data_IF_023278988332
#
_entry.id   IF_023278988332
#
_cell.length_a   1.000
_cell.length_b   1.000
_cell.length_c   1.000
_cell.angle_alpha   90.00
_cell.angle_beta   90.00
_cell.angle_gamma   90.00
#
_symmetry.space_group_name_H-M   'P 1'
#
loop_
_entity.id
_entity.type
_entity.pdbx_description
1 polymer ?
#
# COMPACT_ATOMS: atom_id res chain seq x y z
N UNK A 1 0.55 18.68 -10.68
CA UNK A 1 1.11 18.62 -11.73
C UNK A 1 0.95 19.81 -12.51
N UNK A 2 1.48 20.14 -13.22
CA UNK A 2 1.56 21.35 -14.27
C UNK A 2 2.20 21.77 -15.33
N UNK A 3 1.58 21.23 -16.73
CA UNK A 3 2.14 20.78 -17.52
C UNK A 3 1.27 21.28 -18.93
N UNK A 4 1.18 22.48 -19.31
CA UNK A 4 -0.33 23.36 -19.88
C UNK A 4 -0.35 22.90 -21.80
N UNK A 5 1.04 22.28 -21.69
CA UNK A 5 1.49 22.34 -23.47
C UNK A 5 0.82 19.86 -23.36
N UNK A 6 0.83 19.79 -22.38
CA UNK A 6 0.64 18.32 -22.52
C UNK A 6 -0.99 17.53 -21.53
N UNK A 7 -0.97 18.50 -20.39
CA UNK A 7 -2.27 18.12 -19.18
C UNK A 7 -2.59 19.41 -19.40
N UNK A 8 -4.16 18.98 -19.64
CA UNK A 8 -5.84 19.77 -19.36
C UNK A 8 -5.83 20.44 -17.49
N UNK A 9 -6.19 21.72 -18.17
CA UNK A 9 -6.10 22.42 -16.97
C UNK A 9 -7.07 21.81 -16.15
N UNK A 10 -7.39 22.19 -14.62
CA UNK A 10 -8.47 21.53 -13.92
C UNK A 10 -8.86 19.88 -13.62
N UNK A 11 -7.88 19.59 -14.05
CA UNK A 11 -8.26 18.08 -14.17
C UNK A 11 -7.72 17.57 -12.77
N UNK A 12 -8.73 16.31 -12.51
CA UNK A 12 -8.31 15.65 -10.95
C UNK A 12 -8.70 13.83 -11.44
N UNK A 13 -7.33 13.34 -11.18
CA UNK A 13 -7.36 11.92 -11.21
C UNK A 13 -7.96 11.43 -10.12
N UNK A 14 -8.34 10.30 -9.92
CA UNK A 14 -8.48 9.10 -8.91
C UNK A 14 -8.03 7.78 -8.83
N UNK A 15 -6.94 7.93 -10.05
CA UNK A 15 -6.32 6.80 -10.44
C UNK A 15 -5.01 6.79 -8.98
N UNK A 16 -5.31 5.51 -8.62
CA UNK A 16 -3.61 5.16 -7.23
C UNK A 16 -2.44 5.29 -8.03
N UNK A 17 -1.86 6.26 -7.51
CA UNK A 17 -0.66 7.08 -7.72
C UNK A 17 0.32 7.42 -6.61
N UNK A 18 1.49 6.30 -6.56
CA UNK A 18 2.85 6.47 -5.87
C UNK A 18 3.60 7.31 -5.56
N UNK A 19 4.29 7.79 -4.44
CA UNK A 19 5.38 8.38 -4.66
C UNK A 19 6.55 7.98 -5.80
N UNK A 20 7.16 6.80 -5.98
CA UNK A 20 7.50 6.20 -6.70
C UNK A 20 7.04 6.26 -8.17
N UNK A 21 6.15 6.66 -8.14
CA UNK A 21 5.92 6.90 -9.94
C UNK A 21 6.00 8.21 -10.37
N UNK A 22 6.76 9.67 -9.55
CA UNK A 22 6.81 10.63 -10.48
C UNK A 22 8.23 10.86 -10.87
N UNK A 23 9.09 9.98 -10.50
CA UNK A 23 10.96 10.16 -11.24
C UNK A 23 10.58 9.29 -12.38
N UNK A 24 9.69 8.65 -13.05
CA UNK A 24 9.62 8.04 -13.91
C UNK A 24 8.53 8.87 -15.26
N UNK A 25 7.59 9.31 -14.25
CA UNK A 25 6.59 10.13 -14.88
C UNK A 25 7.30 11.84 -15.57
N UNK A 26 8.16 11.84 -14.53
CA UNK A 26 9.17 13.43 -15.07
C UNK A 26 10.21 13.13 -16.07
N UNK A 27 10.60 11.79 -16.07
CA UNK A 27 11.73 11.41 -16.98
C UNK A 27 11.20 11.48 -18.39
N UNK A 28 9.98 10.51 -18.35
CA UNK A 28 8.92 10.69 -19.44
C UNK A 28 9.01 11.77 -20.18
N UNK A 29 8.52 12.84 -19.51
CA UNK A 29 8.20 14.15 -20.00
C UNK A 29 9.27 14.69 -20.55
N UNK A 30 10.61 14.69 -20.22
CA UNK A 30 11.73 14.97 -20.37
C UNK A 30 12.17 13.96 -21.90
N UNK A 31 11.81 13.34 -22.20
CA UNK A 31 12.01 12.14 -23.43
C UNK A 31 13.37 11.09 -22.75
N UNK A 32 12.88 11.00 -21.61
CA UNK A 32 14.21 10.03 -20.76
C UNK A 32 13.23 8.47 -20.77
N UNK A 33 14.13 7.39 -20.44
CA UNK A 33 13.28 5.96 -20.08
C UNK A 33 14.55 6.37 -19.01
N UNK A 34 13.71 5.53 -17.87
CA UNK A 34 14.31 5.12 -16.43
C UNK A 34 14.41 3.63 -16.83
N UNK A 35 15.50 2.96 -16.13
CA UNK A 35 15.84 1.37 -15.84
C UNK A 35 15.76 1.41 -14.38
N UNK A 36 15.50 0.16 -14.31
CA UNK A 36 15.67 -0.14 -12.64
C UNK A 36 14.78 0.60 -11.50
N UNK A 37 13.30 0.98 -11.93
CA UNK A 37 12.80 1.64 -11.09
C UNK A 37 11.40 1.06 -10.92
N UNK A 38 11.12 0.86 -9.35
CA UNK A 38 9.90 0.48 -9.01
C UNK A 38 8.43 0.87 -9.78
N UNK A 39 8.59 2.43 -9.80
CA UNK A 39 7.27 3.28 -10.27
C UNK A 39 6.73 3.09 -11.79
N UNK A 40 5.57 3.20 -11.71
CA UNK A 40 5.11 3.25 -13.48
C UNK A 40 5.25 4.98 -13.82
N UNK A 41 5.35 4.88 -14.74
CA UNK A 41 5.19 6.80 -15.36
C UNK A 41 3.44 6.57 -15.88
N UNK A 42 3.07 8.14 -15.34
CA UNK A 42 1.33 8.13 -14.85
C UNK A 42 0.80 9.38 -16.24
N UNK A 43 2.03 9.54 -17.18
CA UNK A 43 1.47 10.30 -18.03
C UNK A 43 0.24 10.44 -18.87
N UNK A 44 0.28 8.73 -19.33
CA UNK A 44 -0.94 8.17 -20.08
C UNK A 44 -2.40 8.94 -19.01
N UNK A 45 -2.24 8.93 -18.19
CA UNK A 45 -3.37 9.15 -16.75
C UNK A 45 -3.84 10.60 -16.76
N UNK A 46 -2.12 11.27 -16.75
CA UNK A 46 -2.78 12.87 -16.87
C UNK A 46 -2.88 13.49 -18.11
N UNK A 47 -2.47 12.50 -18.72
CA UNK A 47 -3.47 12.78 -20.89
C UNK A 47 -5.03 12.35 -20.34
N UNK A 48 -5.46 12.06 -19.76
CA UNK A 48 -6.47 11.31 -19.58
C UNK A 48 -6.94 9.91 -20.23
N UNK A 49 -6.28 9.11 -20.65
CA UNK A 49 -6.33 8.00 -20.92
C UNK A 49 -5.29 6.55 -19.91
N UNK A 50 -5.93 6.46 -18.27
CA UNK A 50 -5.81 5.46 -17.95
C UNK A 50 -5.75 4.44 -18.52
N UNK A 51 -4.56 3.25 -18.51
CA UNK A 51 -4.26 2.38 -19.15
C UNK A 51 -5.23 1.00 -18.47
N UNK A 52 -5.80 0.45 -19.15
CA UNK A 52 -6.75 -0.85 -18.74
C UNK A 52 -5.97 -1.57 -17.84
N UNK A 53 -4.74 -2.08 -18.00
CA UNK A 53 -3.83 -2.40 -17.18
C UNK A 53 -3.20 -1.55 -15.49
N UNK A 54 -3.95 -0.08 -15.55
CA UNK A 54 -3.30 0.62 -13.89
C UNK A 54 -3.78 -0.15 -13.11
N UNK A 55 -2.71 -0.20 -12.18
CA UNK A 55 -2.81 -0.83 -10.95
C UNK A 55 -4.10 -0.44 -9.86
N UNK A 56 -5.36 -1.14 -9.77
CA UNK A 56 -6.13 -1.38 -8.84
C UNK A 56 -5.97 -1.18 -7.43
N UNK A 57 -4.73 -1.46 -7.08
CA UNK A 57 -4.35 -1.83 -5.59
C UNK A 57 -2.81 -1.69 -5.47
N UNK A 58 -2.25 -1.25 -4.38
CA UNK A 58 -1.19 -0.49 -3.77
C UNK A 58 -0.96 -1.51 -2.45
N UNK A 59 0.39 -1.51 -2.40
CA UNK A 59 1.21 -1.78 -1.01
C UNK A 59 1.74 -0.72 -0.41
N UNK A 60 2.17 -0.65 0.84
CA UNK A 60 2.64 -0.37 1.68
C UNK A 60 3.34 -1.13 2.70
N UNK A 61 4.26 -0.31 3.41
CA UNK A 61 4.76 -0.99 4.86
C UNK A 61 5.46 -0.22 5.38
N UNK A 62 5.25 0.46 6.64
CA UNK A 62 5.76 1.05 8.03
C UNK A 62 6.64 0.51 8.67
N UNK A 63 7.98 0.31 8.82
CA UNK A 63 9.18 -0.42 9.40
C UNK A 63 9.30 0.37 10.67
N UNK A 64 8.87 1.13 11.21
CA UNK A 64 9.31 1.84 12.38
C UNK A 64 8.18 1.38 13.51
N UNK A 65 8.58 0.76 14.64
CA UNK A 65 7.66 0.30 15.81
C UNK A 65 7.68 1.62 16.77
N UNK A 66 6.37 2.31 16.89
CA UNK A 66 6.46 3.21 18.04
C UNK A 66 4.97 3.21 18.62
N UNK A 67 5.24 3.85 19.75
CA UNK A 67 4.07 4.03 20.93
C UNK A 67 2.21 4.21 20.15
N UNK A 68 2.77 5.35 19.27
CA UNK A 68 1.12 5.85 18.61
C UNK A 68 1.41 5.60 17.04
N UNK A 69 2.37 4.67 16.70
CA UNK A 69 1.90 4.37 15.18
C UNK A 69 2.82 3.07 15.03
N UNK A 70 2.43 1.49 15.59
CA UNK A 70 2.82 0.51 15.62
C UNK A 70 3.48 0.10 14.13
N UNK A 71 4.43 -0.33 13.99
CA UNK A 71 4.92 -0.81 12.47
C UNK A 71 4.06 -1.96 11.96
N UNK A 72 3.70 -1.64 10.40
CA UNK A 72 2.49 -2.15 10.04
C UNK A 72 3.18 -2.27 8.35
N UNK A 73 1.82 -3.25 7.52
CA UNK A 73 1.87 -3.23 6.25
C UNK A 73 0.50 -3.41 5.64
N UNK A 74 -0.18 -2.65 4.74
CA UNK A 74 -0.94 -2.73 4.38
C UNK A 74 -1.16 -2.58 2.81
N UNK A 75 -2.73 -3.40 2.42
CA UNK A 75 -3.04 -3.17 0.59
C UNK A 75 -3.79 -1.85 1.02
N UNK A 76 -4.09 -1.63 0.15
CA UNK A 76 -5.89 -0.05 -0.56
C UNK A 76 -5.72 -0.45 -1.61
N UNK A 77 -7.07 -0.93 -1.74
CA UNK A 77 -7.87 -0.42 -3.49
C UNK A 77 -8.55 0.88 -3.51
N UNK A 78 -9.17 1.47 -4.21
CA UNK A 78 -10.26 2.30 -4.39
C UNK A 78 -11.23 2.78 -2.76
N UNK A 79 -11.60 1.64 -2.60
CA UNK A 79 -12.71 1.51 -1.91
C UNK A 79 -12.12 0.37 -0.42
N UNK A 80 -11.88 -0.09 -0.56
CA UNK A 80 -11.06 -0.55 0.93
C UNK A 80 -9.36 -0.78 1.40
N UNK A 81 -9.11 -0.93 2.69
CA UNK A 81 -8.05 -0.93 2.71
C UNK A 81 -8.04 -1.97 4.22
N UNK A 82 -6.68 -2.46 4.27
CA UNK A 82 -6.78 -3.70 4.77
C UNK A 82 -5.01 -3.27 5.63
N UNK A 83 -5.04 -3.54 6.82
CA UNK A 83 -3.49 -2.93 7.12
C UNK A 83 -3.63 -4.45 8.45
N UNK A 84 -2.06 -4.43 8.32
CA UNK A 84 -1.64 -5.82 9.14
C UNK A 84 -0.70 -5.23 10.52
N UNK A 85 -1.07 -4.58 11.82
CA UNK A 85 0.25 -4.39 12.78
C UNK A 85 1.05 -5.38 12.77
N UNK A 86 2.04 -5.51 12.78
CA UNK A 86 3.19 -6.73 12.82
C UNK A 86 3.96 -6.10 14.43
N UNK A 87 3.53 -5.14 14.61
CA UNK A 87 4.55 -4.53 15.48
C UNK A 87 5.51 -4.64 16.21
N UNK A 88 6.64 -4.93 15.43
CA UNK A 88 8.13 -5.88 15.28
C UNK A 88 9.13 -4.04 14.79
N UNK A 89 9.90 -4.23 16.21
CA UNK A 89 10.93 -3.49 15.69
C UNK A 89 12.01 -4.27 14.18
N UNK A 90 11.86 -5.07 14.04
CA UNK A 90 12.68 -5.68 13.19
C UNK A 90 14.39 -5.16 13.08
N UNK A 91 15.04 -5.07 12.27
CA UNK A 91 16.27 -3.78 11.54
C UNK A 91 16.51 -2.41 11.86
N UNK A 92 15.42 -2.04 12.78
CA UNK A 92 15.28 -0.38 13.04
C UNK A 92 15.70 -0.34 14.32
N UNK A 93 16.77 0.77 14.27
CA UNK A 93 17.50 0.51 15.28
C UNK A 93 17.00 2.00 16.41
N UNK A 94 16.11 2.99 15.70
CA UNK A 94 15.72 3.88 16.32
C UNK A 94 14.00 3.57 16.46
N UNK A 95 13.83 2.47 17.40
CA UNK A 95 13.02 2.22 17.79
C UNK A 95 12.55 2.05 19.12
N UNK A 96 11.26 2.23 19.84
CA UNK A 96 10.74 1.84 20.92
C UNK A 96 10.46 0.54 21.00
N UNK A 97 10.94 0.02 22.27
CA UNK A 97 10.58 -1.54 22.42
C UNK A 97 8.77 -1.45 23.11
N UNK A 98 8.05 -1.51 22.25
CA UNK A 98 6.87 -1.45 22.54
C UNK A 98 6.08 -3.27 22.09
N UNK A 99 5.43 -3.78 23.45
CA UNK A 99 5.30 -4.81 23.07
C UNK A 99 3.46 -4.79 22.82
N UNK A 100 3.23 -4.63 21.68
CA UNK A 100 1.82 -4.68 21.31
C UNK A 100 1.39 -6.01 20.78
N UNK A 101 0.44 -6.65 20.80
CA UNK A 101 0.03 -7.74 19.98
C UNK A 101 -0.67 -7.33 19.08
N UNK A 102 -0.24 -8.39 17.48
CA UNK A 102 -0.46 -7.75 16.57
C UNK A 102 -1.95 -8.12 15.90
N UNK A 103 -2.13 -7.34 15.52
CA UNK A 103 -3.54 -6.55 15.07
C UNK A 103 -4.34 -6.18 13.34
N UNK A 104 -5.41 -6.11 13.02
CA UNK A 104 -5.80 -5.95 12.24
C UNK A 104 -7.12 -4.40 11.93
N UNK A 105 -6.83 -4.07 11.03
CA UNK A 105 -7.58 -3.02 10.50
C UNK A 105 -8.02 -2.77 9.24
N UNK A 106 -9.63 -2.87 9.18
CA UNK A 106 -10.14 -3.07 7.75
C UNK A 106 -10.76 -1.55 7.89
N UNK A 107 -11.10 -0.79 6.75
CA UNK A 107 -11.95 0.27 6.54
C UNK A 107 -12.91 -0.09 5.04
N UNK A 108 -13.79 -0.29 4.69
CA UNK A 108 -14.93 0.53 3.87
C UNK A 108 -14.65 2.23 3.41
N UNK A 109 -13.68 2.75 2.53
CA UNK A 109 -13.93 4.34 2.19
C UNK A 109 -14.66 4.39 1.71
N UNK A 110 -15.46 3.65 0.71
CA UNK A 110 -16.55 4.61 0.69
C UNK A 110 -18.17 4.55 1.26
N UNK A 111 -18.05 3.58 2.49
CA UNK A 111 -18.70 4.42 3.54
C UNK A 111 -17.98 4.85 4.67
N UNK A 112 -16.81 4.32 4.87
CA UNK A 112 -16.47 5.63 6.15
C UNK A 112 -15.16 6.10 5.62
N UNK A 113 -15.19 7.13 4.81
CA UNK A 113 -14.27 7.98 4.26
C UNK A 113 -13.07 8.43 4.95
N UNK A 114 -13.59 8.78 6.75
CA UNK A 114 -12.36 9.15 7.42
C UNK A 114 -11.80 8.19 8.23
N UNK A 115 -11.77 6.48 7.94
CA UNK A 115 -11.54 5.49 8.45
C UNK A 115 -11.60 5.53 10.11
N UNK A 116 -13.08 5.59 10.39
CA UNK A 116 -13.21 5.99 11.92
C UNK A 116 -13.80 4.96 13.03
N UNK A 117 -14.26 3.90 11.76
CA UNK A 117 -14.45 2.67 12.12
C UNK A 117 -13.94 0.91 11.91
N UNK A 118 -12.88 0.85 12.54
CA UNK A 118 -12.54 -0.80 12.50
C UNK A 118 -13.59 -1.81 12.11
N UNK A 119 -13.81 -2.09 10.54
CA UNK A 119 -14.45 -3.24 10.37
C UNK A 119 -14.18 -4.46 10.07
N UNK A 120 -13.05 -4.67 10.43
CA UNK A 120 -12.27 -6.24 10.57
C UNK A 120 -13.31 -7.35 10.55
N UNK A 121 -13.89 -6.97 12.11
CA UNK A 121 -14.48 -8.16 12.81
C UNK A 121 -15.77 -8.52 12.38
N UNK A 122 -16.92 -7.30 11.68
CA UNK A 122 -17.80 -7.45 10.62
C UNK A 122 -18.28 -8.49 9.71
N UNK A 123 -18.56 -9.82 10.12
CA UNK A 123 -18.86 -10.89 9.04
C UNK A 123 -19.47 -10.20 7.36
N UNK A 124 -19.96 -9.50 7.16
CA UNK A 124 -20.03 -9.00 5.93
C UNK A 124 -19.20 -8.58 5.00
N UNK A 125 -17.92 -8.29 5.53
CA UNK A 125 -16.54 -8.24 5.15
C UNK A 125 -15.90 -9.30 4.86
N UNK A 126 -15.81 -10.52 5.58
CA UNK A 126 -15.00 -11.44 5.38
C UNK A 126 -14.50 -12.11 4.08
N UNK A 127 -15.14 -12.23 3.19
CA UNK A 127 -15.18 -12.60 1.96
C UNK A 127 -13.78 -11.72 1.71
N UNK A 128 -14.23 -10.20 1.61
CA UNK A 128 -13.84 -9.63 0.79
C UNK A 128 -11.87 -9.32 1.77
N UNK A 129 -11.92 -9.49 2.67
CA UNK A 129 -11.06 -9.78 3.59
C UNK A 129 -9.93 -10.18 3.78
N UNK A 130 -10.38 -11.74 3.22
CA UNK A 130 -10.13 -13.03 2.75
C UNK A 130 -8.98 -13.16 1.21
N UNK A 131 -10.14 -12.51 0.56
CA UNK A 131 -9.13 -12.07 -0.84
C UNK A 131 -8.00 -10.81 -0.65
N UNK A 132 -8.28 -9.91 0.32
CA UNK A 132 -7.43 -8.86 0.05
C UNK A 132 -5.74 -9.07 1.05
N UNK A 133 -6.30 -10.23 1.84
CA UNK A 133 -5.00 -10.73 2.47
C UNK A 133 -4.26 -11.84 1.46
N UNK A 134 -4.89 -12.22 0.29
CA UNK A 134 -4.01 -12.99 -0.32
C UNK A 134 -3.34 -12.22 -1.60
N UNK A 135 -4.20 -11.10 -1.39
CA UNK A 135 -3.43 -9.67 -3.00
C UNK A 135 -2.11 -9.04 -2.46
N UNK A 136 -2.29 -8.87 -0.85
CA UNK A 136 -1.62 -8.60 0.09
C UNK A 136 -0.33 -9.47 -0.23
N UNK A 137 -0.14 -10.30 -0.30
CA UNK A 137 1.27 -11.24 0.00
C UNK A 137 1.27 -11.35 -1.35
N UNK A 138 0.63 -11.32 -2.36
CA UNK A 138 1.47 -11.56 -3.61
C UNK A 138 1.83 -9.99 -3.96
N UNK A 139 1.14 -9.09 -3.48
CA UNK A 139 2.20 -7.70 -3.58
C UNK A 139 3.34 -7.75 -3.28
N UNK A 140 3.52 -8.34 -1.72
CA UNK A 140 4.85 -8.34 -1.33
C UNK A 140 6.24 -8.86 -1.30
N UNK A 141 5.30 -10.12 -2.75
CA UNK A 141 6.29 -10.59 -3.25
C UNK A 141 6.34 -9.95 -4.22
N UNK A 142 5.76 -9.70 -5.09
CA UNK A 142 5.93 -8.47 -6.78
C UNK A 142 7.36 -7.58 -6.04
N UNK A 143 7.15 -7.03 -5.14
CA UNK A 143 7.90 -5.69 -4.77
C UNK A 143 9.23 -6.10 -4.15
N UNK A 144 9.34 -7.60 -3.56
CA UNK A 144 10.20 -8.12 -2.88
C UNK A 144 10.73 -7.99 -1.61
N UNK A 145 9.50 -7.55 -0.67
CA UNK A 145 9.53 -7.66 0.44
C UNK A 145 9.30 -8.83 1.29
N UNK A 146 10.01 -9.63 1.28
CA UNK A 146 9.83 -10.74 1.74
C UNK A 146 10.23 -10.63 2.94
N UNK A 147 9.57 -11.93 4.03
CA UNK A 147 10.48 -11.90 5.32
C UNK A 147 11.85 -13.20 5.40
N UNK A 148 12.37 -13.70 4.61
CA UNK A 148 13.01 -14.68 4.60
C UNK A 148 14.11 -14.10 5.40
N UNK A 149 14.36 -12.40 5.88
CA UNK A 149 15.70 -12.00 6.90
C UNK A 149 15.14 -11.92 8.29
N UNK A 150 13.74 -12.18 8.33
CA UNK A 150 13.18 -12.26 9.61
C UNK A 150 12.19 -13.16 9.72
N UNK A 151 12.96 -14.16 10.99
CA UNK A 151 12.50 -15.46 11.10
C UNK A 151 10.99 -15.83 12.31
N UNK A 152 11.53 -14.12 13.36
CA UNK A 152 10.53 -14.04 13.69
C UNK A 152 8.95 -13.31 13.06
N UNK A 153 9.04 -12.92 12.01
CA UNK A 153 8.17 -12.64 11.03
C UNK A 153 7.64 -13.63 10.63
N UNK A 154 7.96 -14.47 10.42
CA UNK A 154 7.11 -16.09 9.89
C UNK A 154 6.43 -16.27 11.03
N UNK A 155 6.87 -16.81 12.12
CA UNK A 155 6.36 -17.20 13.04
C UNK A 155 5.10 -16.27 13.37
N UNK A 156 5.05 -15.21 13.40
CA UNK A 156 4.15 -14.34 14.20
C UNK A 156 2.76 -13.95 12.42
N UNK A 157 3.17 -14.52 11.41
CA UNK A 157 2.60 -14.18 10.14
C UNK A 157 2.04 -15.87 10.56
N UNK A 158 2.49 -16.85 11.05
CA UNK A 158 2.05 -17.75 11.31
C UNK A 158 0.71 -18.10 12.05
N UNK A 159 0.95 -17.56 12.99
CA UNK A 159 0.31 -17.13 14.61
C UNK A 159 -0.61 -16.42 14.85
N UNK A 160 -1.05 -15.31 13.59
CA UNK A 160 -1.49 -13.81 13.67
C UNK A 160 -2.63 -13.59 12.38
N UNK A 161 -1.89 -13.87 11.08
CA UNK A 161 -1.98 -13.31 9.97
C UNK A 161 -3.46 -14.51 9.28
N UNK A 162 -2.70 -15.74 9.22
CA UNK A 162 -3.64 -16.48 8.62
C UNK A 162 -4.60 -16.95 9.18
N UNK A 163 -4.95 -16.39 10.53
CA UNK A 163 -6.14 -16.90 11.68
C UNK A 163 -7.33 -16.14 11.20
#
# INVERSE_FOLDING_TARGET
IRYPKKIPAGKRLKDLILNVDFAPTLAEFAGIRMEDVQGDSFVKNLEGKTPADWRKEIYYRYWTNHAIRPAHFAIRSDRYKLIFYYARNLDMTDTENFDFTPSWDFYDLQNDPHENHNAYNDPKYAPVIKQMKKDMLNLRKEVGDTDEKYPEMQELLEKYYYK
#
